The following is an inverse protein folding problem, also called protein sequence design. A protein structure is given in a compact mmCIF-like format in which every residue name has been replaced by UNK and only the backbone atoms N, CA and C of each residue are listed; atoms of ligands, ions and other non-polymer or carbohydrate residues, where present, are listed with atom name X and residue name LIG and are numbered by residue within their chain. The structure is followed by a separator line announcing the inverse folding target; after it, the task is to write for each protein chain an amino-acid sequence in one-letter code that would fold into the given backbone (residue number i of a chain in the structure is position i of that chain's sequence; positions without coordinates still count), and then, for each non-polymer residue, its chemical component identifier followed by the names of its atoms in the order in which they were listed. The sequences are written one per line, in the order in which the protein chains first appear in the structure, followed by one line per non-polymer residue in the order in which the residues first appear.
data_IF_158911210679
#
_entry.id   IF_158911210679
#
_cell.length_a   1.000
_cell.length_b   1.000
_cell.length_c   1.000
_cell.angle_alpha   90.00
_cell.angle_beta   90.00
_cell.angle_gamma   90.00
#
_symmetry.space_group_name_H-M   'P 1'
#
loop_
_entity.id
_entity.type
_entity.pdbx_description
1 polymer ?
#
# COMPACT_ATOMS: atom_id res chain seq x y z
N UNK A 1 20.17 8.65 -14.15
CA UNK A 1 21.19 7.93 -13.50
C UNK A 1 21.09 8.80 -11.51
N UNK A 2 20.66 9.38 -10.97
CA UNK A 2 20.50 10.00 -9.80
C UNK A 2 19.66 8.81 -8.32
N UNK A 3 18.70 7.94 -9.70
CA UNK A 3 17.70 6.87 -8.79
C UNK A 3 19.09 5.58 -8.76
N UNK A 4 20.06 5.57 -9.71
CA UNK A 4 20.81 4.03 -9.76
C UNK A 4 21.14 3.84 -8.58
N UNK A 5 21.95 4.91 -7.24
CA UNK A 5 22.40 4.55 -6.17
C UNK A 5 21.59 4.22 -4.89
N UNK A 6 19.91 4.36 -5.30
CA UNK A 6 19.70 3.91 -4.53
C UNK A 6 18.73 2.76 -3.75
N UNK A 7 19.35 2.50 -2.29
CA UNK A 7 19.58 1.40 -2.03
C UNK A 7 17.96 0.29 -2.10
N UNK A 8 18.53 -1.02 -1.91
CA UNK A 8 17.34 -1.89 -2.03
C UNK A 8 15.62 -1.91 -1.19
N UNK A 9 16.10 -1.32 0.36
CA UNK A 9 14.72 -1.26 1.35
C UNK A 9 14.30 0.31 0.56
N UNK A 10 15.06 1.14 0.69
CA UNK A 10 14.22 2.55 0.02
C UNK A 10 13.42 2.10 -1.33
N UNK A 11 14.02 1.59 -2.23
CA UNK A 11 13.78 1.38 -3.62
C UNK A 11 12.14 0.54 -3.33
N UNK A 12 11.99 -0.28 -2.55
CA UNK A 12 10.81 -0.91 -2.12
C UNK A 12 9.79 -0.16 -1.55
N UNK A 13 10.35 0.65 -0.63
CA UNK A 13 9.27 1.54 0.35
C UNK A 13 8.78 2.84 -0.34
N UNK A 14 9.36 3.03 -1.27
CA UNK A 14 9.08 4.39 -2.16
C UNK A 14 8.54 3.85 -3.41
N UNK A 15 8.51 2.95 -3.72
CA UNK A 15 7.67 1.98 -4.83
C UNK A 15 6.34 1.56 -4.25
N UNK A 16 6.12 0.97 -3.29
CA UNK A 16 4.91 0.67 -2.92
C UNK A 16 4.38 1.43 -2.09
N UNK A 17 4.71 2.74 -1.59
CA UNK A 17 4.07 4.43 -1.46
C UNK A 17 3.44 5.11 -2.90
N UNK A 18 4.17 4.79 -4.02
CA UNK A 18 3.34 5.15 -5.08
C UNK A 18 2.38 4.57 -5.23
N UNK A 19 2.31 3.43 -4.98
CA UNK A 19 1.53 2.05 -5.54
C UNK A 19 0.05 2.44 -4.80
N UNK A 20 0.72 3.08 -3.02
CA UNK A 20 -0.74 3.45 -2.18
C UNK A 20 -1.53 4.50 -3.20
N UNK A 21 -0.32 5.43 -3.39
CA UNK A 21 -0.76 6.61 -3.78
C UNK A 21 -1.66 6.60 -4.80
N UNK A 22 -1.73 5.16 -6.23
CA UNK A 22 -2.06 5.84 -6.91
C UNK A 22 -3.11 4.58 -7.20
N UNK A 23 -3.21 3.46 -5.79
CA UNK A 23 -4.54 2.61 -5.14
C UNK A 23 -5.50 3.96 -4.95
N UNK A 24 -5.10 4.63 -3.80
CA UNK A 24 -6.27 5.70 -3.46
C UNK A 24 -6.85 6.58 -3.58
N UNK A 25 -6.10 6.79 -4.82
CA UNK A 25 -6.85 8.01 -5.99
C UNK A 25 -7.50 7.66 -6.91
N UNK A 26 -7.44 5.81 -7.36
CA UNK A 26 -7.97 5.03 -8.21
C UNK A 26 -9.67 4.59 -7.42
N UNK A 27 -9.47 4.36 -6.11
CA UNK A 27 -10.72 3.76 -5.37
C UNK A 27 -11.52 4.50 -4.25
N UNK A 28 -10.86 6.29 -4.69
CA UNK A 28 -11.57 7.07 -3.85
C UNK A 28 -12.92 7.64 -4.78
N UNK A 29 -13.44 8.36 -3.44
CA UNK A 29 -14.97 9.01 -4.37
C UNK A 29 -14.87 10.17 -5.43
N UNK A 30 -13.53 11.15 -5.66
CA UNK A 30 -13.50 12.18 -6.24
C UNK A 30 -12.24 11.57 -7.31
N UNK A 31 -12.24 10.53 -7.82
CA UNK A 31 -11.72 10.51 -8.72
C UNK A 31 -12.33 10.58 -10.16
N UNK A 32 -11.43 11.33 -10.82
CA UNK A 32 -11.90 11.79 -12.33
C UNK A 32 -11.32 11.07 -13.22
N UNK A 33 -12.07 10.90 -14.63
CA UNK A 33 -11.66 10.21 -15.78
C UNK A 33 -10.00 9.86 -15.80
N UNK A 34 -9.59 11.47 -15.96
CA UNK A 34 -8.05 11.14 -16.01
C UNK A 34 -7.09 11.21 -14.84
N UNK A 35 -7.65 11.25 -14.02
CA UNK A 35 -7.09 10.47 -12.41
C UNK A 35 -6.75 9.23 -12.25
N UNK A 36 -7.99 8.20 -12.93
CA UNK A 36 -8.39 7.06 -13.29
C UNK A 36 -7.34 6.42 -14.23
N UNK A 37 -7.38 7.42 -14.98
CA UNK A 37 -5.91 6.67 -16.50
C UNK A 37 -4.82 6.44 -15.98
N UNK A 38 -4.52 7.95 -14.99
CA UNK A 38 -2.84 7.70 -14.71
C UNK A 38 -2.58 7.11 -13.38
N UNK A 39 -3.89 6.93 -12.62
CA UNK A 39 -3.70 5.97 -11.70
C UNK A 39 -3.62 4.29 -12.14
N UNK A 40 -4.31 4.11 -13.10
CA UNK A 40 -4.10 2.84 -13.88
C UNK A 40 -2.60 1.88 -14.80
N UNK A 41 -2.20 3.07 -14.80
CA UNK A 41 -0.65 3.22 -15.82
C UNK A 41 -0.04 3.35 -14.86
N UNK A 42 0.20 3.70 -13.52
CA UNK A 42 1.13 3.71 -12.60
C UNK A 42 1.35 2.67 -12.04
N UNK A 43 0.52 1.70 -11.60
CA UNK A 43 0.06 0.62 -10.71
C UNK A 43 0.39 -0.06 -12.12
N UNK A 44 0.73 -0.72 -12.99
CA UNK A 44 0.84 -1.24 -14.12
C UNK A 44 2.53 -1.01 -14.22
N UNK A 45 2.99 -0.02 -14.59
CA UNK A 45 4.44 0.29 -14.26
C UNK A 45 4.88 -0.03 -12.87
N UNK A 46 4.43 -0.01 -11.87
CA UNK A 46 5.07 -0.54 -10.55
C UNK A 46 4.75 -1.83 -10.37
N UNK A 47 3.83 -2.79 -11.10
CA UNK A 47 3.82 -4.15 -10.93
C UNK A 47 4.76 -5.16 -11.70
N UNK A 48 5.29 -4.23 -13.41
CA UNK A 48 5.61 -4.56 -14.08
C UNK A 48 7.02 -4.45 -13.48
N UNK A 49 7.81 -3.16 -12.72
CA UNK A 49 8.78 -2.69 -13.15
C UNK A 49 9.52 -2.65 -11.59
N UNK A 50 9.02 -2.71 -10.09
CA UNK A 50 9.38 -2.47 -8.98
C UNK A 50 10.20 -3.64 -8.45
N UNK A 51 10.46 -4.80 -9.01
CA UNK A 51 10.88 -6.17 -8.72
C UNK A 51 11.93 -6.12 -9.01
N UNK A 52 11.95 -5.61 -10.67
CA UNK A 52 13.27 -5.55 -11.69
C UNK A 52 14.15 -4.61 -10.69
N UNK A 53 13.77 -3.33 -10.46
CA UNK A 53 14.61 -1.81 -9.99
C UNK A 53 14.93 -2.86 -8.37
N UNK A 54 14.33 -3.29 -7.74
CA UNK A 54 14.42 -4.08 -6.26
C UNK A 54 15.81 -4.73 -6.43
N UNK A 55 15.77 -5.53 -7.41
CA UNK A 55 16.64 -6.66 -7.42
C UNK A 55 18.06 -6.08 -7.84
N UNK A 56 17.67 -5.65 -9.00
CA UNK A 56 18.57 -4.99 -9.83
C UNK A 56 18.27 -3.66 -10.47
N UNK A 57 19.49 -2.72 -8.72
CA UNK A 57 19.79 -1.13 -9.13
C UNK A 57 19.89 -0.01 -10.24
N UNK A 58 20.91 -0.89 -11.37
CA UNK A 58 21.53 -0.80 -12.15
C UNK A 58 20.48 -0.97 -13.76
N UNK A 59 19.10 -1.46 -13.36
CA UNK A 59 18.15 -1.57 -14.83
C UNK A 59 17.83 -0.06 -15.10
N UNK A 60 18.43 0.53 -15.77
CA UNK A 60 17.51 2.07 -16.22
C UNK A 60 16.40 1.87 -17.13
N UNK A 61 15.91 0.87 -17.41
CA UNK A 61 14.62 0.90 -17.62
C UNK A 61 13.89 0.71 -16.74
N UNK A 62 14.09 -0.20 -15.55
CA UNK A 62 12.90 -0.90 -14.71
C UNK A 62 13.07 0.90 -13.95
N UNK A 63 13.90 1.47 -13.34
CA UNK A 63 14.06 3.09 -12.96
C UNK A 63 13.52 4.16 -13.54
N UNK A 64 13.79 4.16 -14.90
CA UNK A 64 12.71 4.92 -15.55
C UNK A 64 11.56 4.94 -15.61
N UNK A 65 10.68 3.32 -15.59
CA UNK A 65 9.63 3.26 -15.22
C UNK A 65 8.66 3.33 -14.43
N UNK A 66 9.62 3.18 -12.83
CA UNK A 66 9.31 3.34 -11.29
C UNK A 66 9.17 5.51 -11.60
N UNK A 67 10.13 6.25 -12.37
CA UNK A 67 10.11 7.77 -12.09
C UNK A 67 8.31 7.82 -12.80
N UNK A 68 8.47 7.32 -13.87
CA UNK A 68 7.32 7.90 -14.41
C UNK A 68 5.84 7.10 -13.76
N UNK A 69 6.27 5.69 -13.27
CA UNK A 69 4.83 5.70 -12.12
C UNK A 69 4.58 6.57 -11.03
N UNK A 70 5.75 6.81 -10.39
CA UNK A 70 5.38 7.71 -9.17
C UNK A 70 4.98 9.28 -10.06
N UNK A 71 5.57 9.38 -10.93
CA UNK A 71 5.01 11.02 -11.08
C UNK A 71 3.39 11.11 -11.74
N UNK A 72 3.42 9.82 -12.59
CA UNK A 72 1.58 9.69 -12.84
C UNK A 72 0.69 9.40 -11.44
N UNK A 73 0.94 8.67 -10.70
CA UNK A 73 0.65 8.35 -8.86
C UNK A 73 0.49 9.86 -8.26
N UNK A 74 1.27 10.94 -8.45
CA UNK A 74 1.65 12.12 -8.03
C UNK A 74 0.48 13.07 -8.42
N UNK A 75 0.84 13.22 -9.89
CA UNK A 75 -0.45 13.66 -10.96
C UNK A 75 -2.26 12.80 -10.37
N UNK A 76 -1.86 11.87 -9.95
CA UNK A 76 -3.88 11.33 -9.34
C UNK A 76 -4.29 11.92 -8.18
N UNK A 77 -2.98 11.74 -7.10
CA UNK A 77 -3.23 11.81 -5.71
C UNK A 77 -3.85 13.34 -5.42
N UNK A 78 -2.85 14.14 -6.05
CA UNK A 78 -2.85 15.66 -6.16
C UNK A 78 -4.43 16.37 -6.94
N UNK A 79 -4.82 15.32 -7.67
CA UNK A 79 -6.31 16.10 -7.34
C UNK A 79 -7.55 15.13 -7.14
N UNK A 80 -7.11 14.18 -6.85
CA UNK A 80 -7.91 12.90 -6.15
C UNK A 80 -7.61 12.08 -5.13
N UNK A 81 -6.84 12.71 -4.20
CA UNK A 81 -6.48 12.92 -2.69
C UNK A 81 -6.25 11.56 -2.36
N UNK A 82 -5.63 11.34 -1.09
CA UNK A 82 -5.47 9.61 -0.64
C UNK A 82 -6.73 9.50 0.14
N UNK A 83 -6.16 8.02 1.04
CA UNK A 83 -7.23 7.88 1.74
C UNK A 83 -6.57 7.52 3.33
N UNK A 84 -7.21 6.47 4.30
CA UNK A 84 -7.08 5.96 5.19
C UNK A 84 -5.74 5.24 5.37
N UNK A 85 -5.00 4.67 4.45
CA UNK A 85 -3.83 4.13 4.34
C UNK A 85 -3.10 5.60 5.34
N UNK A 86 -2.56 6.43 3.75
CA UNK A 86 -1.57 7.69 4.06
C UNK A 86 -2.41 7.85 6.12
N UNK A 87 -3.21 8.37 6.10
CA UNK A 87 -3.89 8.95 7.26
C UNK A 87 -3.27 8.01 8.54
N UNK A 88 -3.46 6.67 8.38
CA UNK A 88 -2.72 5.70 9.58
C UNK A 88 -1.10 5.69 9.24
N UNK A 89 -0.91 5.98 8.36
CA UNK A 89 0.89 5.67 8.37
C UNK A 89 1.34 7.22 8.80
N UNK A 90 0.41 8.41 8.99
CA UNK A 90 1.22 9.72 9.39
C UNK A 90 1.37 9.68 10.47
N UNK A 91 0.24 9.16 11.19
CA UNK A 91 0.14 9.23 12.74
C UNK A 91 1.16 8.18 13.22
N UNK A 92 1.77 7.31 12.65
CA UNK A 92 2.14 6.54 13.19
C UNK A 92 3.93 7.03 12.29
N UNK A 93 4.28 7.94 11.90
CA UNK A 93 5.36 8.35 11.48
C UNK A 93 5.60 9.67 12.39
N UNK A 94 4.57 10.06 12.68
CA UNK A 94 4.81 11.65 13.50
C UNK A 94 4.59 11.15 14.98
N UNK A 95 4.50 9.75 15.36
CA UNK A 95 4.72 9.65 16.78
C UNK A 95 6.08 8.92 17.20
N UNK A 96 6.32 8.05 16.00
CA UNK A 96 7.21 6.26 16.26
C UNK A 96 8.62 7.10 15.42
N UNK A 97 8.23 7.59 14.53
CA UNK A 97 9.22 7.99 13.54
C UNK A 97 9.35 6.65 12.39
N UNK A 98 8.33 5.95 12.37
CA UNK A 98 8.35 4.80 11.37
C UNK A 98 8.63 5.71 9.95
N UNK A 99 9.40 5.20 9.24
CA UNK A 99 9.49 5.88 7.90
C UNK A 99 8.18 5.20 6.97
N UNK A 100 7.71 6.53 6.21
CA UNK A 100 6.25 6.87 5.55
C UNK A 100 6.18 5.62 4.29
N UNK A 101 7.03 5.34 3.58
CA UNK A 101 6.93 4.36 2.69
C UNK A 101 6.98 3.23 3.20
N UNK A 102 7.56 2.27 4.27
CA UNK A 102 7.45 1.34 4.90
C UNK A 102 6.23 1.08 5.55
N UNK A 103 5.22 2.56 6.63
CA UNK A 103 4.09 2.09 6.87
C UNK A 103 3.26 1.53 5.78
N UNK A 104 3.13 2.60 4.75
CA UNK A 104 2.21 2.38 3.80
C UNK A 104 2.12 1.51 3.16
N UNK A 105 3.34 0.68 2.74
CA UNK A 105 3.69 -0.68 2.57
C UNK A 105 2.97 -1.84 2.91
N UNK A 106 3.00 -1.71 4.94
CA UNK A 106 2.59 -2.56 5.89
C UNK A 106 1.02 -2.26 5.71
N UNK A 107 0.72 -1.24 5.33
CA UNK A 107 -1.05 -0.89 5.95
C UNK A 107 -2.08 -0.97 4.99
N UNK A 108 -1.02 -0.82 3.53
CA UNK A 108 -1.85 -0.67 2.15
C UNK A 108 -2.81 -2.20 2.05
N UNK A 109 -2.47 -3.61 2.06
CA UNK A 109 -2.98 -5.06 2.28
C UNK A 109 -4.37 -4.80 3.16
N UNK A 110 -3.73 -4.41 4.75
CA UNK A 110 -4.88 -4.33 5.52
C UNK A 110 -5.96 -3.79 5.41
N UNK A 111 -5.90 -2.17 5.19
CA UNK A 111 -6.59 -1.19 5.07
C UNK A 111 -7.43 -1.53 3.69
N UNK A 112 -7.19 -1.97 2.58
CA UNK A 112 -7.49 -2.43 1.54
C UNK A 112 -8.96 -3.72 1.36
N UNK A 113 -8.52 -4.54 2.59
CA UNK A 113 -9.25 -6.03 2.98
C UNK A 113 -10.38 -5.60 3.92
N UNK A 114 -9.88 -4.30 4.83
CA UNK A 114 -10.88 -3.71 5.71
C UNK A 114 -12.09 -2.44 5.19
N UNK A 115 -11.97 -2.00 3.59
CA UNK A 115 -12.77 -1.94 3.07
C UNK A 115 -13.73 -2.75 2.68
N UNK A 116 -13.57 -3.65 2.25
CA UNK A 116 -14.76 -4.94 2.32
C UNK A 116 -15.12 -4.59 0.68
N UNK A 117 -16.79 -4.46 0.80
CA UNK A 117 -17.35 -4.65 0.04
C UNK A 117 -17.61 -2.96 -1.02
N UNK A 118 -17.51 -2.42 0.20
CA UNK A 118 -17.30 -0.75 -0.58
C UNK A 118 -15.62 -0.58 -1.75
N UNK A 119 -15.28 -1.42 -1.58
CA UNK A 119 -13.68 -1.34 -2.48
C UNK A 119 -13.44 -2.42 -3.45
N UNK A 120 -14.82 -3.56 -3.53
CA UNK A 120 -14.52 -4.68 -3.95
C UNK A 120 -14.21 -4.69 -5.95
N UNK A 121 -15.84 -3.98 -6.32
CA UNK A 121 -15.67 -3.68 -7.55
C UNK A 121 -14.93 -2.33 -8.38
N UNK A 122 -14.12 -1.41 -7.49
CA UNK A 122 -12.76 -0.84 -8.04
C UNK A 122 -11.37 -2.00 -7.41
N UNK A 123 -11.19 -2.52 -6.72
CA UNK A 123 -10.03 -3.18 -6.89
C UNK A 123 -10.18 -4.69 -7.45
N UNK A 124 -11.47 -5.30 -7.78
CA UNK A 124 -11.70 -5.79 -9.41
C UNK A 124 -11.50 -5.88 -10.84
N UNK A 125 -12.09 -4.44 -10.72
CA UNK A 125 -11.56 -3.83 -12.18
C UNK A 125 -9.84 -3.91 -12.09
N UNK A 126 -9.05 -3.37 -10.88
CA UNK A 126 -7.52 -3.12 -11.29
C UNK A 126 -7.13 -4.65 -11.45
N UNK A 127 -7.35 -5.62 -10.34
CA UNK A 127 -7.02 -7.17 -10.99
C UNK A 127 -7.38 -7.37 -12.24
N UNK A 128 -7.90 -7.12 -12.98
CA UNK A 128 -8.62 -7.74 -14.43
C UNK A 128 -7.68 -6.84 -15.59
N UNK A 129 -7.49 -5.56 -15.36
CA UNK A 129 -6.81 -4.71 -16.07
C UNK A 129 -5.25 -4.74 -16.07
N UNK A 130 -4.64 -5.27 -14.91
CA UNK A 130 -3.05 -5.44 -14.41
C UNK A 130 -2.84 -6.57 -15.23
N UNK A 131 -3.96 -7.78 -15.04
CA UNK A 131 -3.74 -9.36 -15.45
C UNK A 131 -4.00 -10.28 -14.57
N UNK A 132 -3.75 -9.51 -12.83
CA UNK A 132 -3.74 -10.46 -11.96
C UNK A 132 -4.95 -11.72 -11.78
N UNK A 133 -6.02 -11.08 -11.96
CA UNK A 133 -7.30 -12.01 -12.15
C UNK A 133 -8.30 -12.21 -13.70
N UNK A 134 -8.73 -12.99 -13.61
CA UNK A 134 -9.90 -13.30 -14.84
C UNK A 134 -11.25 -13.90 -14.36
N UNK A 135 -11.41 -13.57 -12.44
CA UNK A 135 -12.00 -13.67 -12.27
C UNK A 135 -13.80 -12.85 -12.24
N UNK A 136 -14.66 -13.11 -12.51
CA UNK A 136 -15.89 -12.44 -13.02
C UNK A 136 -16.34 -12.18 -11.32
N UNK A 137 -16.13 -12.91 -10.30
CA UNK A 137 -16.55 -12.96 -9.08
C UNK A 137 -15.80 -11.03 -8.21
N UNK A 138 -16.61 -10.25 -8.20
CA UNK A 138 -15.87 -8.88 -8.07
C UNK A 138 -14.46 -9.15 -6.07
N UNK A 139 -15.33 -9.37 -5.56
CA UNK A 139 -14.91 -10.14 -4.17
C UNK A 139 -13.51 -11.70 -4.79
N UNK A 140 -13.74 -12.30 -5.16
CA UNK A 140 -12.46 -12.75 -5.54
C UNK A 140 -11.61 -12.86 -6.49
N UNK A 141 -12.13 -11.06 -7.62
CA UNK A 141 -10.77 -10.72 -8.49
C UNK A 141 -10.29 -9.83 -7.25
N UNK A 142 -11.24 -8.80 -5.84
CA UNK A 142 -10.69 -7.86 -5.27
C UNK A 142 -9.14 -8.81 -4.41
N UNK A 143 -9.77 -9.59 -3.32
CA UNK A 143 -9.06 -10.74 -2.85
C UNK A 143 -7.43 -10.98 -3.60
N UNK A 144 -7.63 -11.60 -4.85
CA UNK A 144 -6.49 -11.71 -5.69
C UNK A 144 -5.73 -10.67 -5.91
N UNK A 145 -6.14 -9.16 -6.02
CA UNK A 145 -5.33 -7.98 -6.24
C UNK A 145 -4.49 -7.95 -4.50
N UNK A 146 -5.25 -8.08 -3.77
CA UNK A 146 -4.54 -7.69 -2.24
C UNK A 146 -3.45 -8.87 -1.72
N UNK A 147 -4.10 -9.76 -2.24
CA UNK A 147 -2.95 -11.17 -2.01
C UNK A 147 -1.61 -10.70 -3.15
N UNK A 148 -1.62 -10.18 -4.16
CA UNK A 148 -0.27 -9.78 -4.82
C UNK A 148 0.19 -8.80 -4.05
N UNK A 149 -0.31 -7.82 -3.93
CA UNK A 149 0.37 -6.27 -3.17
C UNK A 149 0.98 -7.32 -1.85
N UNK A 150 0.77 -8.39 -1.13
CA UNK A 150 1.54 -9.03 0.01
C UNK A 150 2.14 -9.74 -0.27
N UNK A 151 2.25 -10.50 -1.88
CA UNK A 151 3.68 -10.99 -1.86
C UNK A 151 4.62 -10.11 -2.60
N UNK A 152 3.90 -8.92 -3.27
CA UNK A 152 5.46 -7.76 -3.22
C UNK A 152 6.19 -7.43 -2.40
N UNK A 153 5.34 -7.25 -1.12
CA UNK A 153 6.09 -6.68 0.23
C UNK A 153 7.22 -8.24 0.87
N UNK A 154 6.74 -9.49 0.81
CA UNK A 154 7.43 -10.60 1.08
C UNK A 154 8.66 -10.39 0.12
N UNK A 155 8.02 -10.62 -1.39
CA UNK A 155 9.51 -10.60 -2.34
C UNK A 155 10.50 -9.75 -2.28
N UNK A 156 10.53 -8.06 -1.95
CA UNK A 156 10.66 -7.25 -1.25
C UNK A 156 11.41 -7.44 -0.08
N UNK A 157 11.48 -8.15 0.96
CA UNK A 157 11.50 -8.21 1.96
C UNK A 157 11.41 -7.26 3.22
N UNK A 158 10.02 -6.35 2.76
CA UNK A 158 9.44 -5.50 4.16
C UNK A 158 8.93 -5.92 4.91
N UNK A 159 9.22 -5.57 5.97
CA UNK A 159 8.55 -5.90 7.24
C UNK A 159 7.74 -6.12 7.83
N UNK A 160 7.34 -6.96 8.07
CA UNK A 160 5.57 -6.92 8.96
C UNK A 160 6.34 -7.76 9.97
N UNK A 161 5.86 -7.24 11.04
CA UNK A 161 4.69 -6.18 11.28
C UNK A 161 6.01 -5.01 11.79
N UNK A 162 4.60 -3.59 12.20
CA UNK A 162 5.32 -2.65 12.58
C UNK A 162 5.87 -2.57 13.79
N UNK A 163 6.71 -3.51 14.61
CA UNK A 163 7.08 -2.93 15.92
C UNK A 163 7.03 -2.13 16.13
N UNK A 164 6.56 -1.83 17.82
CA UNK A 164 7.03 -0.76 18.76
C UNK A 164 6.12 0.03 18.94
N UNK A 165 5.13 0.12 18.63
CA UNK A 165 3.29 0.57 18.84
C UNK A 165 3.04 0.20 19.84
N UNK A 166 2.46 1.03 20.85
CA UNK A 166 2.34 0.80 21.65
C UNK A 166 0.42 1.45 22.32
N UNK A 167 -0.06 -0.28 22.81
CA UNK A 167 -1.86 0.06 23.12
C UNK A 167 -2.13 0.65 23.64
N UNK A 168 -1.10 1.63 24.28
CA UNK A 168 -1.90 2.73 25.33
C UNK A 168 -2.44 4.06 24.06
N UNK A 169 -1.05 3.90 23.22
CA UNK A 169 -1.10 4.98 22.06
C UNK A 169 -2.33 5.02 20.60
N UNK A 170 -2.88 4.21 20.68
CA UNK A 170 -3.73 3.40 19.89
C UNK A 170 -4.55 4.53 19.58
N UNK A 171 -5.37 4.47 20.80
CA UNK A 171 -6.77 5.75 20.59
C UNK A 171 -6.63 7.20 20.16
N UNK A 172 -5.56 7.52 20.81
CA UNK A 172 -4.49 8.98 20.38
C UNK A 172 -4.25 8.91 19.04
N UNK A 173 -3.55 7.91 18.27
CA UNK A 173 -3.17 7.49 17.04
C UNK A 173 -4.53 7.70 16.05
N UNK A 174 -5.45 6.94 15.97
CA UNK A 174 -6.96 7.04 15.56
C UNK A 174 -7.64 8.56 15.77
N UNK A 175 -7.86 9.29 16.48
CA UNK A 175 -8.25 10.44 16.66
C UNK A 175 -6.92 11.04 15.72
N UNK A 176 -5.51 11.10 15.40
CA UNK A 176 -5.05 11.86 14.53
C UNK A 176 -5.14 11.90 13.02
N UNK A 177 -5.38 10.59 13.16
CA UNK A 177 -5.80 9.99 11.52
C UNK A 177 -7.50 9.95 11.00
N UNK A 178 -8.34 10.07 12.15
CA UNK A 178 -9.73 10.44 11.85
C UNK A 178 -9.46 12.28 11.48
N UNK A 179 -8.95 13.03 12.02
CA UNK A 179 -8.91 14.48 12.12
C UNK A 179 -8.24 14.83 10.79
N UNK A 180 -7.64 14.05 10.47
CA UNK A 180 -6.19 14.17 9.26
C UNK A 180 -7.39 13.84 7.80
N UNK A 181 -8.35 12.57 7.93
CA UNK A 181 -9.10 11.95 7.20
C UNK A 181 -10.69 12.53 6.78
N UNK A 182 -11.39 13.06 8.04
CA UNK A 182 -12.35 13.27 8.05
C UNK A 182 -12.67 14.51 8.07
N UNK A 183 -13.47 15.59 7.30
CA UNK A 183 -13.78 15.06 6.30
C UNK A 183 -13.78 14.86 4.82
N UNK A 184 -12.40 15.67 5.07
CA UNK A 184 -11.60 15.95 3.89
C UNK A 184 -11.23 14.46 2.75
N UNK A 185 -11.13 13.36 2.91
CA UNK A 185 -10.20 12.47 2.53
C UNK A 185 -11.73 11.83 1.85
N UNK A 186 -11.84 11.59 -0.21
CA UNK A 186 -12.78 11.19 -0.11
C UNK A 186 -12.60 9.20 -0.54
N UNK A 187 -12.98 8.67 0.90
CA UNK A 187 -12.16 7.18 0.74
C UNK A 187 -13.93 6.17 0.33
N UNK A 188 -13.57 5.40 0.00
CA UNK A 188 -14.69 4.22 -0.14
C UNK A 188 -15.62 4.04 0.36
N UNK A 189 -15.78 4.02 2.00
CA UNK A 189 -16.08 4.20 3.26
C UNK A 189 -15.62 4.90 4.18
N UNK A 190 -16.53 5.43 4.84
CA UNK A 190 -16.50 6.43 6.07
C UNK A 190 -16.35 5.29 7.52
N UNK A 191 -14.89 5.67 8.05
CA UNK A 191 -14.94 5.22 9.83
C UNK A 191 -14.42 6.45 10.36
N UNK A 192 -14.89 6.07 11.48
CA UNK A 192 -14.51 6.75 12.70
C UNK A 192 -13.61 6.11 13.18
N UNK A 193 -13.23 7.13 14.52
CA UNK A 193 -11.97 6.48 15.59
C UNK A 193 -11.70 5.10 15.87
N UNK A 194 -12.92 4.28 16.34
CA UNK A 194 -12.92 2.72 16.32
C UNK A 194 -12.52 1.98 15.38
N UNK A 195 -12.87 2.65 14.25
CA UNK A 195 -12.74 1.50 12.62
C UNK A 195 -10.88 1.88 12.71
N UNK A 196 -10.64 3.15 12.87
CA UNK A 196 -9.21 3.20 12.45
C UNK A 196 -8.20 2.60 13.54
N UNK A 197 -8.78 2.58 15.08
CA UNK A 197 -8.43 1.59 15.98
C UNK A 197 -7.81 0.04 15.67
N UNK A 198 -9.06 -0.20 15.30
CA UNK A 198 -8.49 -1.83 14.33
C UNK A 198 -7.58 -2.17 13.44
N UNK A 199 -7.18 -0.58 12.73
CA UNK A 199 -5.86 -1.08 12.02
C UNK A 199 -4.56 -0.74 12.80
N UNK A 200 -4.18 -0.03 13.56
CA UNK A 200 -3.72 -0.18 14.37
C UNK A 200 -3.09 -1.28 15.19
N UNK A 201 -4.29 -2.44 15.26
CA UNK A 201 -4.31 -3.66 16.13
C UNK A 201 -4.26 -4.62 14.85
N UNK A 202 -4.22 -4.48 13.73
CA UNK A 202 -4.10 -5.54 12.93
C UNK A 202 -2.82 -5.44 12.60
N UNK A 203 -2.10 -4.20 11.94
CA UNK A 203 -1.17 -3.66 12.16
C UNK A 203 0.35 -4.69 12.78
N UNK A 204 -0.53 -4.83 14.11
CA UNK A 204 0.46 -5.62 15.40
C UNK A 204 0.50 -6.92 14.92
N UNK A 205 -0.74 -7.47 14.88
CA UNK A 205 -1.23 -9.19 14.90
C UNK A 205 -0.81 -9.43 13.70
N UNK A 206 -0.57 -8.99 12.65
CA UNK A 206 0.45 -9.43 11.41
C UNK A 206 1.67 -10.47 11.57
N UNK A 207 2.23 -9.49 12.89
CA UNK A 207 3.34 -10.65 13.63
C UNK A 207 3.48 -11.80 14.03
N UNK A 208 1.67 -12.52 14.33
CA UNK A 208 1.97 -13.50 15.08
C UNK A 208 1.70 -14.74 13.95
N UNK A 209 0.68 -14.48 13.20
CA UNK A 209 0.93 -15.27 12.18
C UNK A 209 1.82 -15.78 11.19
N UNK A 210 2.91 -14.65 10.71
CA UNK A 210 4.01 -14.99 9.84
C UNK A 210 5.05 -15.30 10.75
N UNK A 211 5.03 -15.60 12.14
CA UNK A 211 6.31 -15.96 12.92
C UNK A 211 5.75 -17.32 12.67
N UNK A 212 4.69 -17.80 13.15
CA UNK A 212 4.59 -19.17 12.96
C UNK A 212 4.90 -19.81 11.61
N UNK A 213 5.13 -19.18 10.41
CA UNK A 213 5.53 -19.61 9.26
C UNK A 213 6.73 -19.80 8.56
N UNK A 214 7.29 -18.73 9.32
CA UNK A 214 8.98 -18.79 9.27
C UNK A 214 9.86 -19.55 10.27
N UNK A 215 9.21 -19.96 11.63
CA UNK A 215 9.19 -21.24 11.97
C UNK A 215 9.49 -22.67 11.83
N UNK A 216 8.16 -22.44 10.63
CA UNK A 216 8.54 -24.10 10.28
C UNK A 216 9.46 -24.43 8.75
N UNK A 217 10.28 -23.22 8.61
CA UNK A 217 11.63 -23.73 7.62
C UNK A 217 12.74 -23.08 8.27
N UNK A 218 13.55 -23.74 9.00
CA UNK A 218 14.75 -22.80 9.35
C UNK A 218 15.81 -23.57 8.39
N UNK A 219 16.25 -22.68 7.47
CA UNK A 219 17.68 -23.03 7.09
C UNK A 219 17.97 -24.34 5.71
N UNK A 220 17.72 -24.43 4.75
CA UNK A 220 18.59 -24.50 3.56
C UNK A 220 19.41 -23.70 3.19
N UNK A 221 20.40 -22.53 3.61
CA UNK A 221 21.69 -21.93 3.35
C UNK A 221 22.80 -22.81 3.41
N UNK A 222 23.21 -23.73 2.57
CA UNK A 222 24.50 -24.34 2.06
C UNK A 222 25.35 -23.87 0.77
#
# INVERSE_FOLDING_TARGET
DMMSSMPKGLTASTGMDALTHAIEAYIGRSTTKQTRAASIEAIQLIFDNLQTAYKNGNDKTARRNMLRASYLAGTAFTKSYVGYVHAVAHSLGGCYGIPHGLANSVLLPIVLKAYGTAAHKKLARLARITGISDSKLDAVAAEEFINHIRSMNISMNIPEPLDGIRNEDIPKLACYADKEANPLYPVPALWGPEKLEQMYHLVQEVSEHDRNRNSEHPGKAA
#
